data_IF_221410011552
#
_entry.id   IF_221410011552
#
_cell.length_a   1.000
_cell.length_b   1.000
_cell.length_c   1.000
_cell.angle_alpha   90.00
_cell.angle_beta   90.00
_cell.angle_gamma   90.00
#
_symmetry.space_group_name_H-M   'P 1'
#
loop_
_entity.id
_entity.type
_entity.pdbx_description
1 polymer ?
#
# COMPACT_ATOMS: atom_id res chain seq x y z
N UNK A 1 -13.66 5.53 2.49
CA UNK A 1 -12.71 7.47 3.02
C UNK A 1 -12.71 7.61 1.36
N UNK A 2 -13.59 8.32 0.70
CA UNK A 2 -13.70 8.56 -0.81
C UNK A 2 -11.82 9.21 -1.09
N UNK A 3 -11.58 9.29 -2.13
CA UNK A 3 -9.97 9.59 -2.16
C UNK A 3 -10.14 10.15 -3.31
N UNK A 4 -9.46 11.24 -4.01
CA UNK A 4 -9.70 11.79 -4.69
C UNK A 4 -8.07 12.71 -5.47
N UNK A 5 -7.53 12.24 -6.40
CA UNK A 5 -6.25 12.86 -7.10
C UNK A 5 -6.15 13.65 -8.11
N UNK A 6 -6.25 15.09 -8.24
CA UNK A 6 -6.52 15.87 -9.10
C UNK A 6 -4.82 16.18 -9.69
N UNK A 7 -4.83 16.24 -11.12
CA UNK A 7 -3.62 16.73 -11.58
C UNK A 7 -3.72 17.93 -12.22
N UNK A 8 -2.53 19.01 -12.22
CA UNK A 8 -2.55 20.30 -12.23
C UNK A 8 -1.54 20.43 -13.63
N UNK A 9 -1.48 21.43 -13.86
CA UNK A 9 -0.14 22.05 -14.57
C UNK A 9 0.69 22.32 -14.08
N UNK A 10 0.39 23.00 -13.07
CA UNK A 10 1.60 23.40 -12.16
C UNK A 10 1.45 24.02 -10.70
N UNK A 11 2.48 24.62 -10.07
CA UNK A 11 2.74 24.62 -8.73
C UNK A 11 1.64 25.66 -8.78
N UNK A 12 1.45 26.91 -9.11
CA UNK A 12 0.15 27.91 -8.84
C UNK A 12 -1.11 27.18 -9.06
N UNK A 13 -1.72 26.43 -10.24
CA UNK A 13 -3.07 26.15 -9.38
C UNK A 13 -2.93 25.01 -8.77
N UNK A 14 -1.68 24.21 -8.52
CA UNK A 14 -1.90 23.13 -7.55
C UNK A 14 -1.76 23.69 -5.78
N UNK A 15 -1.84 25.07 -5.69
CA UNK A 15 -1.60 25.39 -4.44
C UNK A 15 -2.89 26.34 -4.48
N UNK A 16 -3.56 27.01 -5.67
CA UNK A 16 -4.47 27.97 -5.41
C UNK A 16 -5.80 26.59 -5.17
N UNK A 17 -5.70 25.57 -6.11
CA UNK A 17 -6.67 24.81 -5.73
C UNK A 17 -6.43 23.99 -4.01
N UNK A 18 -5.64 24.23 -3.52
CA UNK A 18 -5.27 23.12 -2.32
C UNK A 18 -5.57 24.56 -1.35
N UNK A 19 -5.63 25.85 -1.50
CA UNK A 19 -6.07 26.91 -0.69
C UNK A 19 -7.62 27.17 -1.23
N UNK A 20 -8.04 26.92 -1.74
CA UNK A 20 -9.33 27.30 -2.20
C UNK A 20 -10.30 25.83 -1.46
N UNK A 21 -10.04 24.82 -1.62
CA UNK A 21 -10.36 23.70 -0.80
C UNK A 21 -10.27 23.60 0.70
N UNK A 22 -9.41 24.35 0.94
CA UNK A 22 -9.40 24.79 2.84
C UNK A 22 -10.26 25.50 2.99
N UNK A 23 -10.09 26.83 2.06
CA UNK A 23 -10.99 27.96 2.25
C UNK A 23 -12.31 27.46 2.35
N UNK A 24 -12.47 26.35 1.81
CA UNK A 24 -13.97 25.50 1.96
C UNK A 24 -14.49 25.15 3.25
N UNK A 25 -15.97 25.20 3.97
CA UNK A 25 -16.41 25.04 5.14
C UNK A 25 -16.65 23.05 5.38
N UNK A 26 -15.79 22.46 4.44
CA UNK A 26 -15.71 21.26 4.31
C UNK A 26 -15.09 20.47 5.55
N UNK A 27 -15.58 19.55 6.07
CA UNK A 27 -14.36 18.62 7.00
C UNK A 27 -13.18 17.94 6.40
N UNK A 28 -12.41 18.69 5.68
CA UNK A 28 -11.42 17.51 4.97
C UNK A 28 -10.76 17.08 5.95
N UNK A 29 -10.55 15.74 5.29
CA UNK A 29 -9.21 14.65 6.45
C UNK A 29 -7.95 15.00 5.80
N UNK A 30 -7.81 15.18 4.42
CA UNK A 30 -6.30 15.64 4.03
C UNK A 30 -6.06 16.51 3.04
N UNK A 31 -5.75 17.26 3.00
CA UNK A 31 -5.78 18.33 1.56
C UNK A 31 -4.38 18.24 1.29
N UNK A 32 -3.59 17.58 0.49
CA UNK A 32 -1.50 17.85 0.35
C UNK A 32 -1.51 18.10 -1.38
N UNK A 33 -0.22 19.06 -1.62
CA UNK A 33 0.06 19.08 -3.07
C UNK A 33 0.72 18.24 -2.88
N UNK A 34 1.04 17.63 -3.92
CA UNK A 34 2.72 16.80 -4.09
C UNK A 34 3.21 17.16 -5.30
N UNK A 35 4.39 17.65 -5.23
CA UNK A 35 5.28 18.42 -6.56
C UNK A 35 5.64 17.21 -7.33
N UNK A 36 6.00 17.15 -8.22
CA UNK A 36 6.78 16.03 -9.31
C UNK A 36 8.26 15.78 -9.10
N UNK A 37 8.67 16.62 -8.21
CA UNK A 37 10.06 16.26 -7.74
C UNK A 37 10.53 15.93 -6.26
N UNK A 38 11.15 14.78 -5.98
CA UNK A 38 11.06 14.44 -4.37
C UNK A 38 10.74 13.54 -4.16
N UNK A 39 10.21 12.58 -2.78
CA UNK A 39 9.79 12.33 -2.05
C UNK A 39 8.17 12.06 -1.57
N UNK A 40 7.91 12.82 -2.07
CA UNK A 40 6.23 13.34 -1.63
C UNK A 40 5.41 12.55 -2.23
N UNK A 41 5.58 12.04 -3.17
CA UNK A 41 4.76 10.76 -3.44
C UNK A 41 4.72 9.65 -2.62
N UNK A 42 6.05 9.02 -2.37
CA UNK A 42 6.16 7.74 -1.71
C UNK A 42 5.91 8.56 -0.33
N UNK A 43 5.86 9.02 0.60
CA UNK A 43 5.33 9.16 1.60
C UNK A 43 3.73 9.06 1.89
N UNK A 44 2.69 8.94 0.65
CA UNK A 44 1.54 8.90 0.85
C UNK A 44 1.39 7.36 0.62
N UNK A 45 1.07 6.64 1.53
CA UNK A 45 0.98 5.30 2.01
C UNK A 45 -0.42 4.41 0.75
N UNK A 46 -1.04 5.65 0.22
CA UNK A 46 -2.38 5.68 -0.66
C UNK A 46 -1.90 5.11 -2.15
N UNK A 47 -0.62 6.13 -2.54
CA UNK A 47 -0.22 6.35 -3.68
C UNK A 47 1.51 5.67 -4.17
N UNK A 48 2.01 4.68 -2.58
CA UNK A 48 2.74 4.32 -2.72
C UNK A 48 2.39 2.20 -2.37
N UNK A 49 2.67 1.75 -3.70
CA UNK A 49 1.84 0.33 -4.35
C UNK A 49 2.95 -0.46 -2.99
N UNK A 50 4.04 -0.22 -2.84
CA UNK A 50 5.10 -0.96 -2.43
C UNK A 50 4.92 -1.04 -0.79
N UNK A 51 4.12 0.15 -0.51
CA UNK A 51 4.00 -0.01 1.43
C UNK A 51 2.55 -0.71 1.26
N UNK A 52 1.59 -0.67 0.63
CA UNK A 52 -0.03 -1.72 0.49
C UNK A 52 0.46 -2.96 0.61
N UNK A 53 1.72 -3.42 -0.51
CA UNK A 53 2.53 -4.92 -0.48
C UNK A 53 2.84 -5.14 0.90
N UNK A 54 4.05 -4.23 1.40
CA UNK A 54 4.65 -4.45 2.23
C UNK A 54 3.79 -5.03 4.01
N UNK A 55 2.91 -4.12 4.07
CA UNK A 55 1.52 -4.21 5.04
C UNK A 55 1.10 -5.87 4.90
N UNK A 56 0.73 -5.99 3.71
CA UNK A 56 -0.75 -7.40 3.42
C UNK A 56 0.75 -8.20 3.85
N UNK A 57 1.74 -7.91 3.58
CA UNK A 57 3.17 -9.02 3.47
C UNK A 57 3.42 -9.18 5.34
N UNK A 58 3.61 -8.40 5.66
CA UNK A 58 3.97 -8.32 7.24
C UNK A 58 2.67 -8.54 7.86
N UNK A 59 1.33 -8.49 7.57
CA UNK A 59 0.35 -9.27 8.40
C UNK A 59 0.33 -10.98 8.57
N UNK A 60 0.57 -11.12 6.90
CA UNK A 60 -0.20 -12.50 6.58
C UNK A 60 1.17 -13.24 6.99
N UNK A 61 2.55 -13.28 7.30
CA UNK A 61 4.22 -13.53 7.75
C UNK A 61 3.47 -13.26 9.02
N UNK A 62 3.04 -12.37 10.13
CA UNK A 62 2.59 -12.82 11.52
C UNK A 62 1.87 -14.43 11.35
N UNK A 63 1.22 -14.55 10.84
CA UNK A 63 0.38 -15.81 11.03
C UNK A 63 1.25 -17.06 10.00
N UNK A 64 1.46 -16.76 9.27
CA UNK A 64 2.30 -18.00 8.16
C UNK A 64 3.73 -18.45 8.63
N UNK A 65 4.55 -17.47 9.77
CA UNK A 65 5.79 -17.73 10.14
C UNK A 65 5.66 -18.68 11.36
N UNK A 66 4.71 -18.38 12.58
CA UNK A 66 4.52 -19.39 13.61
C UNK A 66 3.93 -20.40 13.26
N UNK A 67 3.03 -20.42 12.23
CA UNK A 67 1.71 -21.33 11.66
C UNK A 67 3.02 -22.61 10.96
N UNK A 68 3.64 -21.85 10.04
CA UNK A 68 4.99 -22.57 9.03
C UNK A 68 5.76 -22.90 10.50
N UNK A 69 6.32 -22.83 11.36
CA UNK A 69 7.32 -23.53 12.17
C UNK A 69 6.55 -24.67 13.27
N UNK A 70 5.10 -24.18 13.39
CA UNK A 70 4.79 -25.70 14.25
C UNK A 70 4.28 -26.78 13.23
N UNK A 71 4.21 -26.13 12.03
CA UNK A 71 4.02 -27.53 10.90
C UNK A 71 5.14 -27.99 10.98
N UNK A 72 6.12 -27.16 10.62
CA UNK A 72 7.78 -27.75 10.73
C UNK A 72 7.97 -28.59 11.84
N UNK A 73 7.86 -28.28 12.94
CA UNK A 73 7.90 -29.00 13.88
C UNK A 73 7.09 -30.08 14.31
N UNK A 74 6.02 -30.25 13.76
CA UNK A 74 5.10 -31.25 14.13
C UNK A 74 5.27 -32.13 13.00
N UNK A 75 5.70 -31.75 11.38
CA UNK A 75 6.10 -32.59 10.31
C UNK A 75 6.68 -33.38 10.98
N UNK A 76 8.12 -33.04 11.48
CA UNK A 76 9.48 -33.40 12.00
C UNK A 76 9.16 -34.63 12.59
N UNK A 77 8.66 -34.56 14.26
CA UNK A 77 7.67 -35.54 14.55
C UNK A 77 7.31 -36.63 14.56
N UNK A 78 6.49 -36.40 13.77
CA UNK A 78 5.72 -37.26 12.67
C UNK A 78 6.38 -37.97 11.78
N UNK A 79 6.90 -37.82 11.00
CA UNK A 79 7.92 -38.41 10.10
C UNK A 79 9.17 -38.77 10.29
N UNK A 80 9.44 -38.83 11.81
CA UNK A 80 10.83 -39.16 12.02
C UNK A 80 12.08 -39.10 11.43
N UNK A 81 12.13 -38.13 10.94
CA UNK A 81 13.12 -37.39 9.26
C UNK A 81 14.07 -37.43 10.01
N UNK A 82 15.02 -38.18 9.60
CA UNK A 82 16.62 -38.62 10.11
C UNK A 82 17.55 -37.72 9.89
N UNK A 83 16.86 -36.68 8.50
CA UNK A 83 17.95 -35.95 7.93
C UNK A 83 18.60 -35.05 8.56
N UNK A 84 18.38 -34.71 9.81
CA UNK A 84 19.36 -34.19 10.69
C UNK A 84 19.62 -34.61 12.08
N UNK A 85 19.27 -35.81 12.28
CA UNK A 85 19.69 -36.53 13.22
C UNK A 85 20.80 -36.38 13.96
N UNK A 86 22.53 -36.01 12.79
CA UNK A 86 23.29 -35.27 13.34
C UNK A 86 23.63 -34.32 14.90
N UNK A 87 22.34 -33.18 14.62
CA UNK A 87 22.13 -32.45 15.09
C UNK A 87 21.30 -32.45 16.95
N UNK A 88 21.30 -34.37 16.61
CA UNK A 88 20.33 -34.62 18.05
C UNK A 88 18.64 -34.69 17.90
N UNK A 89 17.95 -34.97 18.65
CA UNK A 89 16.58 -34.85 18.46
C UNK A 89 15.98 -33.76 18.90
N UNK A 90 16.46 -32.88 19.75
CA UNK A 90 16.19 -31.59 19.44
C UNK A 90 16.68 -30.44 18.20
N UNK A 91 17.83 -30.67 18.07
CA UNK A 91 17.88 -30.17 16.78
C UNK A 91 17.38 -30.36 15.39
N UNK A 92 16.79 -31.72 14.99
CA UNK A 92 16.06 -32.11 13.94
C UNK A 92 15.01 -31.19 13.95
N UNK A 93 14.15 -31.20 15.16
CA UNK A 93 12.99 -30.63 15.11
C UNK A 93 12.84 -29.17 14.91
N UNK A 94 13.81 -28.44 15.75
CA UNK A 94 14.19 -27.01 15.52
C UNK A 94 14.53 -26.56 14.01
N UNK A 95 15.21 -26.96 12.88
CA UNK A 95 15.53 -27.37 11.64
C UNK A 95 14.48 -27.16 11.12
N UNK A 96 13.67 -28.43 11.19
CA UNK A 96 12.42 -28.47 10.43
C UNK A 96 11.15 -27.18 11.08
N UNK A 97 11.16 -26.67 11.96
CA UNK A 97 10.72 -25.73 12.03
C UNK A 97 10.93 -24.76 11.44
N UNK A 98 12.04 -24.68 11.61
CA UNK A 98 12.53 -23.10 10.84
C UNK A 98 12.71 -23.13 9.11
N UNK A 99 12.83 -24.47 9.24
CA UNK A 99 12.30 -24.58 7.43
C UNK A 99 10.81 -24.32 7.04
N UNK A 100 10.06 -25.00 7.79
CA UNK A 100 8.38 -24.71 7.43
C UNK A 100 8.35 -23.09 8.12
N UNK A 101 9.37 -22.52 8.62
CA UNK A 101 8.66 -21.04 8.91
C UNK A 101 9.34 -20.24 7.64
N UNK A 102 10.28 -20.99 6.99
CA UNK A 102 10.95 -19.96 6.22
C UNK A 102 10.03 -20.25 4.94
N UNK A 103 9.01 -21.49 4.67
CA UNK A 103 8.27 -21.63 3.71
C UNK A 103 6.80 -20.93 3.35
N UNK A 104 6.67 -20.39 5.08
CA UNK A 104 5.67 -19.75 5.29
C UNK A 104 5.95 -17.98 5.16
N UNK A 105 7.29 -18.09 5.10
CA UNK A 105 7.75 -16.33 4.61
C UNK A 105 7.54 -16.75 3.01
N UNK A 106 8.24 -17.27 2.15
CA UNK A 106 7.94 -17.65 0.97
C UNK A 106 6.47 -17.56 0.32
N UNK A 107 5.57 -18.42 1.20
CA UNK A 107 4.07 -18.40 0.85
C UNK A 107 3.14 -17.16 1.54
N UNK A 108 3.64 -16.30 2.13
CA UNK A 108 3.46 -15.04 2.55
C UNK A 108 3.92 -13.82 1.29
N UNK A 109 4.82 -13.78 0.81
CA UNK A 109 5.27 -13.12 -0.39
C UNK A 109 4.51 -13.37 -1.33
N UNK A 110 4.23 -14.39 -2.11
CA UNK A 110 3.59 -15.17 -3.15
C UNK A 110 2.23 -14.51 -2.86
N UNK A 111 1.40 -14.64 -2.04
CA UNK A 111 0.23 -14.44 -1.73
C UNK A 111 0.25 -12.84 -1.53
N UNK A 112 0.95 -12.29 -1.25
CA UNK A 112 0.79 -10.74 -1.48
C UNK A 112 0.95 -10.18 -2.48
N UNK A 113 1.95 -10.57 -3.30
CA UNK A 113 2.61 -10.47 -5.06
C UNK A 113 1.02 -11.33 -6.28
N UNK A 114 0.18 -12.01 -5.70
CA UNK A 114 -0.95 -12.56 -5.96
C UNK A 114 -2.21 -12.09 -6.44
N UNK A 115 -2.47 -10.56 -5.21
CA UNK A 115 -3.59 -10.03 -5.21
C UNK A 115 -3.36 -9.01 -5.99
N UNK A 116 -3.99 -8.41 -7.09
CA UNK A 116 -4.48 -7.35 -7.88
C UNK A 116 -4.99 -6.20 -7.18
N UNK A 117 -4.09 -5.32 -6.37
CA UNK A 117 -5.06 -4.26 -5.66
C UNK A 117 -5.57 -3.38 -6.84
N UNK A 118 -6.72 -3.14 -7.15
CA UNK A 118 -7.88 -2.41 -7.87
C UNK A 118 -7.39 -1.24 -7.80
N UNK A 119 -6.84 -0.49 -7.01
CA UNK A 119 -6.07 0.52 -7.02
C UNK A 119 -4.82 0.80 -7.86
N UNK A 120 -3.96 -0.49 -8.40
CA UNK A 120 -2.62 0.01 -8.38
C UNK A 120 -2.88 0.26 -10.13
N UNK A 121 -3.48 0.59 -11.09
CA UNK A 121 -3.96 1.20 -12.46
C UNK A 121 -4.14 2.74 -12.22
N UNK A 122 -5.00 3.26 -11.24
CA UNK A 122 -5.18 4.51 -10.94
C UNK A 122 -3.63 5.03 -10.20
N UNK A 123 -3.13 4.34 -9.35
CA UNK A 123 -1.78 4.80 -8.71
C UNK A 123 -0.67 4.79 -9.97
N UNK A 124 -1.16 3.89 -10.89
CA UNK A 124 0.36 3.90 -11.56
C UNK A 124 0.28 5.02 -12.72
N UNK A 125 -1.14 5.27 -12.99
CA UNK A 125 -1.67 6.54 -13.58
C UNK A 125 -0.96 7.80 -13.15
N UNK A 126 -1.05 8.17 -11.87
CA UNK A 126 -0.77 9.47 -11.10
C UNK A 126 0.92 9.15 -11.21
N UNK A 127 1.61 8.05 -10.96
CA UNK A 127 2.81 8.71 -11.06
C UNK A 127 3.60 8.30 -12.41
N UNK A 128 3.19 8.01 -13.34
CA UNK A 128 3.50 8.31 -14.84
C UNK A 128 3.21 9.92 -15.21
N UNK A 129 2.03 10.31 -14.74
CA UNK A 129 1.86 11.54 -14.46
C UNK A 129 2.50 12.95 -13.73
N UNK A 130 3.39 12.27 -12.82
CA UNK A 130 4.15 12.94 -12.09
C UNK A 130 5.42 13.02 -12.58
N UNK A 131 5.66 11.85 -13.38
CA UNK A 131 7.32 12.00 -13.48
C UNK A 131 7.02 12.27 -15.28
N UNK A 132 5.91 13.30 -15.88
CA UNK A 132 5.56 14.50 -16.64
C UNK A 132 6.01 15.39 -16.51
N UNK A 133 6.32 15.44 -15.31
CA UNK A 133 6.40 17.03 -14.02
C UNK A 133 5.08 16.93 -13.93
N UNK A 134 4.02 16.69 -13.71
CA UNK A 134 2.75 17.09 -13.34
C UNK A 134 2.65 17.12 -11.89
N UNK A 135 1.83 18.43 -11.50
CA UNK A 135 1.56 18.55 -9.67
C UNK A 135 0.27 17.38 -9.66
N UNK A 136 0.23 17.09 -8.55
CA UNK A 136 -0.54 16.10 -8.01
C UNK A 136 -1.34 17.08 -6.48
N UNK A 137 -2.42 17.01 -6.67
CA UNK A 137 -3.47 17.34 -5.31
C UNK A 137 -4.35 16.50 -4.98
N UNK A 138 -3.83 15.59 -3.76
CA UNK A 138 -4.39 14.89 -3.00
C UNK A 138 -5.47 15.26 -1.48
N UNK A 139 -6.96 14.77 -2.39
CA UNK A 139 -8.10 15.46 -1.12
C UNK A 139 -8.75 14.15 -0.49
N UNK A 140 -8.54 14.09 0.65
CA UNK A 140 -9.67 12.97 1.53
C UNK A 140 -10.46 13.53 2.15
N UNK A 141 -11.44 13.65 1.87
CA UNK A 141 -12.68 13.47 2.65
C UNK A 141 -13.72 12.61 3.60
N UNK A 142 -14.07 12.89 4.71
CA UNK A 142 -15.04 11.82 5.66
C UNK A 142 -16.18 10.73 4.79
N UNK A 143 -15.87 9.86 5.43
CA UNK A 143 -17.36 8.80 4.58
C UNK A 143 -18.21 9.31 4.89
N UNK A 144 -19.50 9.77 3.85
CA UNK A 144 -21.11 10.43 3.16
C UNK A 144 -20.63 11.57 3.15
N UNK A 145 -19.34 12.18 2.96
CA UNK A 145 -19.28 13.54 2.35
C UNK A 145 -18.45 13.37 0.71
N UNK A 146 -19.37 14.04 -0.01
CA UNK A 146 -18.77 13.97 -1.19
C UNK A 146 -17.76 15.25 -0.96
N UNK A 147 -17.05 15.02 -2.31
CA UNK A 147 -15.94 16.22 -2.67
C UNK A 147 -16.91 17.25 -3.30
N UNK A 148 -15.88 18.50 -3.13
CA UNK A 148 -16.54 19.92 -3.57
C UNK A 148 -16.36 19.89 -5.17
N UNK A 149 -16.81 19.26 -5.82
CA UNK A 149 -17.14 19.26 -7.31
C UNK A 149 -17.11 20.89 -8.13
N UNK A 150 -17.77 21.69 -7.59
CA UNK A 150 -17.82 22.65 -8.06
C UNK A 150 -16.14 23.53 -7.95
N UNK A 151 -15.81 23.30 -6.80
CA UNK A 151 -13.97 23.88 -6.86
C UNK A 151 -13.53 23.25 -7.69
N UNK A 152 -13.36 22.06 -7.70
CA UNK A 152 -12.67 21.39 -8.01
C UNK A 152 -12.46 21.72 -9.80
N UNK A 153 -13.46 21.51 -10.74
CA UNK A 153 -13.94 22.11 -11.89
C UNK A 153 -13.60 23.28 -12.07
N UNK A 154 -13.75 23.91 -10.99
CA UNK A 154 -13.26 25.96 -11.53
C UNK A 154 -11.73 25.94 -11.61
N UNK A 155 -11.04 24.81 -10.83
CA UNK A 155 -9.79 24.59 -10.88
C UNK A 155 -9.47 23.93 -12.31
N UNK A 156 -10.24 23.90 -13.15
CA UNK A 156 -9.58 22.82 -14.58
C UNK A 156 -8.52 21.96 -14.55
N UNK A 157 -8.72 21.25 -13.28
CA UNK A 157 -7.67 19.76 -13.49
C UNK A 157 -7.45 19.48 -14.83
N UNK A 158 -6.33 19.04 -15.14
CA UNK A 158 -6.02 17.88 -16.81
C UNK A 158 -6.34 16.40 -16.37
N UNK A 159 -6.77 16.04 -15.06
CA UNK A 159 -7.11 14.05 -14.76
C UNK A 159 -7.73 14.72 -13.09
N UNK A 160 -8.72 14.47 -12.83
CA UNK A 160 -9.54 13.84 -11.71
C UNK A 160 -9.54 11.84 -11.70
N UNK A 161 -8.52 11.71 -10.69
CA UNK A 161 -8.31 10.50 -10.50
C UNK A 161 -9.23 9.82 -9.38
N UNK A 162 -10.20 9.14 -8.89
CA UNK A 162 -10.78 8.64 -7.58
C UNK A 162 -10.35 7.47 -8.03
N UNK A 163 -9.62 6.84 -6.48
CA UNK A 163 -9.20 5.91 -5.98
C UNK A 163 -10.60 5.42 -5.10
N UNK A 164 -10.66 4.24 -5.43
CA UNK A 164 -11.81 3.80 -4.89
C UNK A 164 -11.74 3.17 -3.58
N UNK A 165 -12.55 2.81 -2.66
CA UNK A 165 -12.73 3.18 -1.24
C UNK A 165 -11.68 1.79 -0.49
N UNK A 166 -10.62 1.83 0.33
CA UNK A 166 -10.36 0.87 0.88
C UNK A 166 -11.22 0.42 2.52
#
# INVERSE_FOLDING_TARGET
MPVCVMVMADAPAAEGLTQRLRDTDLPLLKCLTIPPDGDAIDKVALLNPNLTRQQRQRGMARWLMPFGFLAGVTFTKITTLTTFASFGPWGETLIGGLLGMGSGLMGSYAAAASVDSDNDAGVRILRNRRDEGRWLVLLETPNGIEAPWQVIQKSRPQQVVRLDDL
#
